data_IF_251997989674
#
_entry.id   IF_251997989674
#
_cell.length_a   1.000
_cell.length_b   1.000
_cell.length_c   1.000
_cell.angle_alpha   90.00
_cell.angle_beta   90.00
_cell.angle_gamma   90.00
#
_symmetry.space_group_name_H-M   'P 1'
#
loop_
_entity.id
_entity.type
_entity.pdbx_description
1 polymer ?
#
# COMPACT_ATOMS: atom_id res chain seq x y z
N UNK A 1 15.31 -4.65 -16.56
CA UNK A 1 14.74 -4.92 -15.41
C UNK A 1 13.28 -4.15 -15.31
N UNK A 2 12.02 -5.13 -14.51
CA UNK A 2 10.93 -4.72 -14.55
C UNK A 2 10.87 -4.00 -13.06
N UNK A 3 9.49 -2.97 -13.32
CA UNK A 3 9.04 -2.10 -12.41
C UNK A 3 7.57 -1.94 -12.14
N UNK A 4 6.88 -1.89 -11.07
CA UNK A 4 5.65 -1.98 -10.91
C UNK A 4 5.04 -0.77 -11.43
N UNK A 5 3.67 -1.07 -11.36
CA UNK A 5 2.77 0.41 -12.21
C UNK A 5 2.36 0.80 -10.79
N UNK A 6 1.95 2.14 -11.38
CA UNK A 6 1.16 2.91 -10.50
C UNK A 6 -0.10 2.22 -10.26
N UNK A 7 -0.25 1.47 -9.15
CA UNK A 7 -1.92 1.42 -8.94
C UNK A 7 -3.28 2.01 -9.31
N UNK A 8 -4.25 1.55 -8.99
CA UNK A 8 -5.70 1.96 -9.64
C UNK A 8 -5.57 2.96 -8.10
N UNK A 9 -6.28 3.94 -8.35
CA UNK A 9 -6.79 5.19 -6.99
C UNK A 9 -7.10 4.40 -5.75
N UNK A 10 -8.73 3.28 -6.00
CA UNK A 10 -8.44 2.98 -4.60
C UNK A 10 -7.92 2.16 -3.86
N UNK A 11 -6.83 1.74 -4.55
CA UNK A 11 -5.66 0.64 -3.60
C UNK A 11 -5.15 1.83 -3.04
N UNK A 12 -4.92 2.98 -2.81
CA UNK A 12 -4.45 3.73 -2.03
C UNK A 12 -5.15 3.98 -0.83
N UNK A 13 -6.43 4.10 -1.23
CA UNK A 13 -7.45 4.05 0.24
C UNK A 13 -7.38 3.12 0.96
N UNK A 14 -7.22 2.08 0.09
CA UNK A 14 -6.92 0.22 0.70
C UNK A 14 -5.77 0.79 1.84
N UNK A 15 -4.96 0.99 1.18
CA UNK A 15 -3.88 0.97 2.10
C UNK A 15 -3.81 1.55 3.27
N UNK A 16 -4.05 3.01 3.31
CA UNK A 16 -4.80 3.96 4.66
C UNK A 16 -6.05 2.74 5.77
N UNK A 17 -6.68 2.27 5.21
CA UNK A 17 -7.47 1.59 5.58
C UNK A 17 -6.84 0.00 5.94
N UNK A 18 -6.26 -0.28 5.67
CA UNK A 18 -4.80 -1.22 6.05
C UNK A 18 -4.31 -0.87 7.45
N UNK A 19 -3.69 0.35 7.10
CA UNK A 19 -3.16 0.67 8.03
C UNK A 19 -3.65 1.26 9.63
N UNK A 20 -4.98 1.90 9.22
CA UNK A 20 -5.76 2.34 10.31
C UNK A 20 -6.32 0.87 10.75
N UNK A 21 -6.45 -0.37 10.59
CA UNK A 21 -7.54 -1.15 10.88
C UNK A 21 -6.62 -2.71 10.80
N UNK A 22 -6.15 -2.69 9.92
CA UNK A 22 -5.41 -4.04 9.42
C UNK A 22 -4.05 -4.42 10.94
N UNK A 23 -3.79 -5.58 11.49
CA UNK A 23 -3.06 -6.36 12.28
C UNK A 23 -1.36 -6.22 11.81
N UNK A 24 -0.55 -4.95 11.70
CA UNK A 24 0.56 -5.28 11.35
C UNK A 24 1.61 -5.10 11.86
N UNK A 25 2.55 -5.48 11.92
CA UNK A 25 4.42 -6.03 12.22
C UNK A 25 5.35 -5.97 11.71
N UNK A 26 6.38 -5.45 12.42
CA UNK A 26 8.07 -5.36 11.16
C UNK A 26 7.97 -6.82 11.62
N UNK A 27 8.75 -8.12 10.24
CA UNK A 27 8.89 -9.42 11.07
C UNK A 27 10.86 -9.26 10.90
N UNK A 28 11.01 -8.27 10.44
CA UNK A 28 12.54 -7.61 10.49
C UNK A 28 13.01 -6.19 9.71
N UNK A 29 14.04 -5.87 9.40
CA UNK A 29 13.95 -4.19 8.99
C UNK A 29 13.87 -4.47 7.39
N UNK A 30 13.61 -5.52 6.66
CA UNK A 30 12.98 -5.56 5.43
C UNK A 30 11.77 -6.29 5.14
N UNK A 31 10.85 -6.90 5.89
CA UNK A 31 9.84 -7.61 5.63
C UNK A 31 8.56 -6.90 6.66
N UNK A 32 7.68 -6.12 6.11
CA UNK A 32 6.74 -5.63 6.91
C UNK A 32 5.55 -6.81 6.44
N UNK A 33 4.37 -7.47 7.85
CA UNK A 33 3.64 -7.97 7.78
C UNK A 33 2.15 -7.12 8.15
N UNK A 34 0.62 -7.48 7.16
CA UNK A 34 -0.32 -6.68 7.58
C UNK A 34 -1.12 -7.80 7.23
N UNK A 35 -2.11 -8.09 8.66
CA UNK A 35 -3.00 -9.22 8.39
C UNK A 35 -3.11 -10.13 7.50
N UNK A 36 -1.68 -11.09 8.07
CA UNK A 36 -0.47 -12.01 7.36
C UNK A 36 -0.06 -12.05 5.99
N UNK A 37 -0.25 -10.70 5.28
CA UNK A 37 0.66 -10.99 4.10
C UNK A 37 1.89 -9.78 4.15
N UNK A 38 2.89 -10.42 3.32
CA UNK A 38 4.08 -10.59 3.59
C UNK A 38 4.86 -9.61 2.65
N UNK A 39 5.11 -8.33 2.89
CA UNK A 39 5.65 -7.57 1.61
C UNK A 39 7.68 -7.54 2.48
N UNK A 40 8.15 -7.78 1.66
CA UNK A 40 9.45 -7.37 1.25
C UNK A 40 10.19 -6.05 0.43
N UNK A 41 11.23 -5.62 1.51
CA UNK A 41 11.41 -4.22 0.88
C UNK A 41 12.63 -4.20 1.01
N UNK A 42 13.39 -4.15 -0.18
CA UNK A 42 15.03 -3.88 0.02
C UNK A 42 15.15 -3.03 -1.05
N UNK A 43 16.36 -1.36 -0.21
CA UNK A 43 16.14 -0.34 -1.16
C UNK A 43 15.00 -0.37 -2.13
N UNK A 44 14.64 0.48 -3.59
CA UNK A 44 13.88 0.46 -4.46
C UNK A 44 12.97 -0.95 -4.95
N UNK A 45 13.58 -1.93 -4.17
CA UNK A 45 13.13 -3.17 -4.62
C UNK A 45 12.06 -3.66 -3.56
N UNK A 46 11.03 -3.95 -4.56
CA UNK A 46 9.54 -4.40 -3.65
C UNK A 46 9.54 -6.35 -3.93
N UNK A 47 8.96 -6.95 -3.45
CA UNK A 47 8.01 -8.31 -3.65
C UNK A 47 7.11 -8.79 -2.45
N UNK A 48 5.84 -8.91 -2.93
CA UNK A 48 4.78 -9.48 -2.07
C UNK A 48 4.36 -10.55 -2.94
N UNK A 49 3.62 -11.62 -2.18
CA UNK A 49 3.36 -12.82 -2.62
C UNK A 49 1.71 -12.81 -3.95
N UNK A 50 1.58 -12.08 -4.22
CA UNK A 50 0.70 -11.55 -5.60
C UNK A 50 1.55 -10.90 -6.62
N UNK A 51 2.32 -11.41 -7.41
CA UNK A 51 2.08 -10.85 -8.93
C UNK A 51 1.04 -10.92 -9.74
N UNK A 52 -0.11 -11.00 -8.96
CA UNK A 52 -1.36 -11.22 -10.01
C UNK A 52 -1.67 -10.01 -10.76
N UNK A 53 -0.78 -8.96 -10.38
CA UNK A 53 -1.18 -7.77 -11.36
C UNK A 53 0.60 -6.69 -11.46
N UNK A 54 0.11 -6.34 -12.11
CA UNK A 54 1.58 -5.50 -12.54
C UNK A 54 2.03 -4.37 -12.05
N UNK A 55 1.37 -4.13 -10.99
CA UNK A 55 1.30 -2.72 -9.95
C UNK A 55 1.15 -2.97 -8.73
N UNK A 56 1.99 -2.03 -7.60
CA UNK A 56 1.92 -1.93 -6.26
C UNK A 56 0.51 -1.84 -5.69
N UNK A 57 0.19 -3.62 -5.06
CA UNK A 57 -1.00 -3.39 -4.58
C UNK A 57 -1.39 -2.38 -3.07
N UNK A 58 -2.26 -2.64 -2.58
CA UNK A 58 -2.51 -2.10 -1.36
C UNK A 58 -1.56 -2.16 -0.01
N UNK A 59 -1.18 -3.78 0.20
CA UNK A 59 -0.39 -4.23 1.34
C UNK A 59 0.73 -3.40 0.38
N UNK A 60 1.14 -3.55 -0.49
CA UNK A 60 2.94 -2.50 -1.16
C UNK A 60 2.65 -1.41 -0.90
N UNK A 61 1.74 -0.89 -0.86
CA UNK A 61 1.23 0.72 -0.47
C UNK A 61 1.49 1.02 0.93
N UNK A 62 0.96 0.09 1.79
CA UNK A 62 0.91 0.40 3.07
C UNK A 62 2.21 -0.05 3.78
N UNK A 63 2.33 -0.90 3.07
CA UNK A 63 4.37 -1.48 3.73
C UNK A 63 5.15 0.00 4.11
N UNK A 64 4.90 0.25 2.30
CA UNK A 64 6.42 1.30 1.96
C UNK A 64 5.75 2.92 2.36
N UNK A 65 4.42 2.93 2.81
CA UNK A 65 3.57 4.07 3.67
C UNK A 65 4.65 4.09 5.13
N UNK A 66 4.17 2.94 5.73
CA UNK A 66 5.12 2.68 7.42
C UNK A 66 6.17 2.62 7.19
N UNK A 67 6.62 2.37 6.09
CA UNK A 67 8.32 2.76 6.31
C UNK A 67 8.94 3.69 5.97
N UNK A 68 8.40 5.15 5.48
CA UNK A 68 8.63 6.36 4.88
C UNK A 68 9.10 5.98 4.00
N UNK A 69 8.60 5.63 2.99
CA UNK A 69 9.16 5.43 1.71
C UNK A 69 8.11 5.73 0.37
N UNK A 70 6.49 6.13 0.93
CA UNK A 70 5.83 6.77 0.16
C UNK A 70 4.90 7.89 1.41
N UNK A 71 4.27 8.99 1.10
CA UNK A 71 3.79 9.88 1.59
C UNK A 71 2.62 9.05 2.36
N UNK A 72 2.56 9.65 3.68
CA UNK A 72 1.46 9.10 4.74
C UNK A 72 0.67 9.97 5.10
N UNK A 73 -0.01 9.54 6.26
CA UNK A 73 -0.80 10.77 6.95
C UNK A 73 -1.78 10.51 8.10
N UNK A 74 -0.99 10.14 8.39
CA UNK A 74 -1.58 10.22 10.21
C UNK A 74 -2.79 10.64 10.47
N UNK A 75 -3.67 11.65 10.33
CA UNK A 75 -4.86 12.09 9.88
C UNK A 75 -5.83 11.52 8.59
N UNK A 76 -5.19 11.27 7.76
CA UNK A 76 -6.43 10.36 7.05
C UNK A 76 -6.07 9.03 7.25
N UNK A 77 -5.08 8.42 8.33
CA UNK A 77 -5.19 6.43 8.93
C UNK A 77 -5.93 7.09 10.04
N UNK A 78 -5.78 7.89 10.96
CA UNK A 78 -7.27 7.97 12.14
C UNK A 78 -8.06 7.82 11.62
N UNK A 79 -8.35 8.93 10.43
CA UNK A 79 -10.04 9.32 9.98
C UNK A 79 -10.39 8.03 9.55
N UNK A 80 -10.11 6.43 9.17
CA UNK A 80 -10.05 5.60 8.34
C UNK A 80 -10.47 4.64 9.26
N UNK A 81 -10.11 4.97 10.82
CA UNK A 81 -10.04 3.69 11.94
C UNK A 81 -11.82 3.21 11.81
N UNK A 82 -12.24 2.51 11.67
CA UNK A 82 -13.68 1.67 11.85
C UNK A 82 -14.40 1.87 11.08
N UNK A 83 -13.79 2.50 9.37
CA UNK A 83 -14.53 1.85 8.19
C UNK A 83 -14.40 0.49 8.04
N UNK A 84 -15.75 -0.24 7.97
CA UNK A 84 -15.41 -1.60 7.06
C UNK A 84 -15.68 -1.39 5.96
N UNK A 85 -14.72 -2.57 5.25
CA UNK A 85 -14.45 -2.54 3.84
C UNK A 85 -14.88 -3.61 2.93
N UNK A 86 -15.54 -3.55 2.15
CA UNK A 86 -16.38 -4.44 1.79
C UNK A 86 -15.97 -4.44 -0.29
N UNK A 87 -15.31 -5.92 -0.33
CA UNK A 87 -14.16 -6.10 -1.63
C UNK A 87 -15.52 -6.41 -2.92
N UNK A 88 -16.58 -6.56 -2.14
CA UNK A 88 -17.74 -7.30 -3.19
C UNK A 88 -18.02 -5.41 -4.20
N UNK A 89 -17.88 -4.72 -3.53
CA UNK A 89 -18.39 -3.18 -4.11
C UNK A 89 -18.23 -3.07 -5.14
N UNK A 90 -18.24 -2.24 -6.59
CA UNK A 90 -17.76 -1.65 -7.60
C UNK A 90 -16.75 -0.66 -7.22
N UNK A 91 -15.73 -0.65 -7.58
CA UNK A 91 -14.71 0.28 -6.95
C UNK A 91 -14.87 1.98 -7.22
N UNK A 92 -15.88 1.92 -7.96
CA UNK A 92 -16.69 3.72 -8.15
C UNK A 92 -17.42 3.76 -7.20
N UNK A 93 -18.12 2.65 -6.41
CA UNK A 93 -19.32 3.06 -5.57
C UNK A 93 -18.59 3.20 -4.01
N UNK A 94 -17.41 2.23 -3.85
CA UNK A 94 -16.36 2.55 -2.93
C UNK A 94 -15.68 3.36 -2.81
N UNK A 95 -15.12 4.15 -3.70
CA UNK A 95 -14.25 5.09 -3.65
C UNK A 95 -15.32 6.68 -3.06
N UNK A 96 -16.38 6.67 -3.58
CA UNK A 96 -17.30 7.89 -2.98
C UNK A 96 -18.16 7.24 -1.26
N UNK A 97 -18.38 6.07 -1.16
CA UNK A 97 -18.43 5.61 0.29
C UNK A 97 -17.46 5.83 1.39
N UNK A 98 -16.00 5.68 1.02
CA UNK A 98 -15.01 6.03 1.09
C UNK A 98 -14.40 7.77 2.13
N UNK A 99 -15.16 7.94 0.45
CA UNK A 99 -15.04 9.88 0.77
C UNK A 99 -15.98 10.63 1.47
N UNK A 100 -17.24 9.60 1.54
CA UNK A 100 -18.39 10.24 2.06
C UNK A 100 -18.48 9.67 3.64
N UNK A 101 -17.46 8.59 3.65
CA UNK A 101 -17.08 8.47 5.43
C UNK A 101 -15.83 9.38 6.21
N UNK A 102 -15.06 9.47 5.24
CA UNK A 102 -14.08 10.39 5.32
C UNK A 102 -14.44 11.94 5.72
N UNK A 103 -15.44 13.04 5.07
CA UNK A 103 -15.90 13.88 5.25
C UNK A 103 -16.83 13.97 6.24
N UNK A 104 -17.55 13.36 7.39
CA UNK A 104 -17.69 13.36 8.10
C UNK A 104 -17.02 13.59 9.47
N UNK A 105 -15.61 13.32 8.55
CA UNK A 105 -14.23 13.34 9.96
C UNK A 105 -13.64 14.92 9.51
N UNK A 106 -14.23 15.33 8.75
CA UNK A 106 -13.25 16.23 8.08
C UNK A 106 -12.28 16.53 6.84
N UNK A 107 -12.57 15.14 6.56
CA UNK A 107 -11.41 15.42 5.20
C UNK A 107 -12.25 15.23 3.95
N UNK A 108 -12.25 16.42 2.86
CA UNK A 108 -13.04 16.53 1.87
C UNK A 108 -12.35 15.95 0.81
N UNK A 109 -13.47 15.24 -0.47
CA UNK A 109 -13.11 14.69 -1.36
C UNK A 109 -11.98 15.45 -2.27
N UNK A 110 -11.70 17.08 -2.19
CA UNK A 110 -10.29 17.27 -2.68
C UNK A 110 -9.30 17.38 -2.31
N UNK A 111 -9.49 16.91 -0.39
CA UNK A 111 -7.97 16.56 -0.36
C UNK A 111 -7.86 15.13 -0.15
N UNK A 112 -8.71 14.20 -0.31
CA UNK A 112 -8.45 12.65 -0.46
C UNK A 112 -7.92 12.62 -1.88
N UNK A 113 -8.70 13.34 -3.01
CA UNK A 113 -7.93 13.34 -4.25
C UNK A 113 -6.67 13.58 -4.61
N UNK A 114 -6.26 14.70 -3.77
CA UNK A 114 -4.81 15.55 -3.75
C UNK A 114 -4.10 14.33 -2.95
N UNK A 115 -4.60 13.71 -2.03
CA UNK A 115 -3.68 12.65 -1.26
C UNK A 115 -3.19 11.38 -2.22
N UNK A 116 -4.42 10.95 -3.10
CA UNK A 116 -3.75 9.82 -4.06
C UNK A 116 -3.35 9.98 -5.28
N UNK A 117 -2.97 11.44 -5.58
CA UNK A 117 -2.41 11.51 -6.50
C UNK A 117 -0.74 11.93 -5.84
N UNK A 118 -0.63 12.41 -4.77
CA UNK A 118 0.56 12.82 -4.62
C UNK A 118 1.38 11.11 -4.29
N UNK A 119 0.75 10.70 -3.66
CA UNK A 119 1.43 9.07 -3.77
C UNK A 119 1.39 8.27 -5.35
N UNK A 120 0.11 8.58 -6.03
CA UNK A 120 0.48 7.94 -7.21
C UNK A 120 1.74 8.50 -7.88
N UNK A 121 2.08 10.10 -7.99
CA UNK A 121 3.13 10.68 -8.63
C UNK A 121 4.44 10.44 -7.41
N UNK A 122 4.44 10.18 -7.01
CA UNK A 122 5.48 9.60 -5.99
C UNK A 122 6.22 8.12 -6.31
N UNK A 123 5.34 6.81 -6.46
CA UNK A 123 5.04 6.08 -6.61
C UNK A 123 5.82 6.25 -8.60
N UNK A 124 5.32 7.10 -9.21
CA UNK A 124 5.59 6.84 -10.71
C UNK A 124 7.12 8.17 -10.41
N UNK A 125 7.27 8.83 -10.08
CA UNK A 125 8.70 8.65 -9.54
C UNK A 125 10.04 8.00 -9.36
N UNK A 126 9.39 7.81 -8.15
CA UNK A 126 10.55 6.74 -7.26
C UNK A 126 10.41 5.27 -8.31
N UNK A 127 9.81 4.68 -9.12
CA UNK A 127 10.06 3.28 -9.78
C UNK A 127 10.41 2.89 -9.28
N UNK A 128 9.70 1.97 -8.45
CA UNK A 128 10.08 0.54 -7.34
C UNK A 128 10.54 -0.20 -8.30
N UNK A 129 11.58 -1.48 -8.12
CA UNK A 129 11.47 -2.55 -8.96
C UNK A 129 10.97 -3.68 -8.61
N UNK A 130 10.72 -4.53 -9.48
CA UNK A 130 9.82 -6.15 -8.69
C UNK A 130 11.51 -6.38 -8.20
N UNK A 131 11.03 -7.15 -7.18
CA UNK A 131 12.16 -8.10 -6.77
C UNK A 131 12.12 -9.60 -7.11
N UNK A 132 12.71 -10.42 -7.76
CA UNK A 132 12.30 -11.80 -8.28
C UNK A 132 12.84 -12.40 -6.62
N UNK A 133 11.60 -13.61 -6.57
CA UNK A 133 11.15 -14.34 -5.52
C UNK A 133 12.70 -14.70 -5.07
N UNK A 134 12.82 -14.57 -3.93
CA UNK A 134 14.18 -14.92 -3.25
C UNK A 134 13.84 -16.75 -3.96
N UNK A 135 15.17 -17.33 -4.24
CA UNK A 135 15.64 -18.81 -4.44
C UNK A 135 15.43 -19.10 -2.82
N UNK A 136 14.77 -19.90 -2.47
CA UNK A 136 15.10 -20.88 -1.32
C UNK A 136 16.27 -21.56 -1.58
N UNK A 137 17.51 -21.45 -1.12
CA UNK A 137 18.92 -21.74 -0.43
C UNK A 137 19.30 -21.68 0.67
N UNK A 138 18.55 -22.40 1.56
CA UNK A 138 18.81 -22.68 2.74
C UNK A 138 18.25 -21.58 3.66
N UNK A 139 18.72 -21.49 4.95
CA UNK A 139 17.93 -20.64 5.85
C UNK A 139 18.35 -19.07 5.44
N UNK A 140 19.18 -18.82 4.52
CA UNK A 140 19.54 -17.23 4.14
C UNK A 140 18.95 -16.58 3.41
N UNK A 141 18.06 -15.40 2.88
CA UNK A 141 17.34 -15.05 2.20
C UNK A 141 18.68 -13.93 1.17
N UNK A 142 19.57 -14.35 0.12
CA UNK A 142 19.99 -13.43 -0.65
C UNK A 142 18.94 -13.33 -2.04
N UNK A 143 18.87 -11.69 -1.86
CA UNK A 143 18.52 -11.14 -3.13
C UNK A 143 19.73 -10.75 -4.17
N UNK A 144 19.55 -11.60 -5.09
CA UNK A 144 20.84 -11.45 -6.46
C UNK A 144 20.37 -9.85 -7.04
N UNK A 145 22.07 -9.22 -6.93
CA UNK A 145 22.15 -8.16 -7.71
C UNK A 145 21.67 -7.89 -8.99
#
# INVERSE_FOLDING_TARGET
>A
MEFWNVPPRIKVLKAIHLLANGRKRWLSSNIFEIDGEKVHINGDGIYSNGRKYRYLDEYCVAALMEKGLLASSERFVEAMKGYEWDDEKHHIVLEKEVKSFLERRKIYEKEVDAFINLVCDEIRRKKFKVLKVPKKQGSIIHFCK
#
